data_IF_653111592165
#
_entry.id   IF_653111592165
#
_cell.length_a   1.000
_cell.length_b   1.000
_cell.length_c   1.000
_cell.angle_alpha   90.00
_cell.angle_beta   90.00
_cell.angle_gamma   90.00
#
_symmetry.space_group_name_H-M   'P 1'
#
loop_
_entity.id
_entity.type
_entity.pdbx_description
1 polymer ?
#
# COMPACT_ATOMS: atom_id res chain seq x y z
N UNK A 1 23.01 -3.69 27.50
CA UNK A 1 21.26 -3.24 27.65
C UNK A 1 20.65 -2.70 27.04
N UNK A 2 20.34 -3.08 25.09
CA UNK A 2 20.39 -2.16 24.62
C UNK A 2 18.53 -2.05 24.61
N UNK A 3 18.16 -0.56 24.99
CA UNK A 3 16.79 -0.06 25.15
C UNK A 3 16.43 -0.20 24.13
N UNK A 4 15.22 -1.02 23.53
CA UNK A 4 14.61 -1.16 22.13
C UNK A 4 13.84 0.44 22.06
N UNK A 5 14.33 1.97 21.60
CA UNK A 5 13.37 2.84 21.39
C UNK A 5 12.40 2.62 20.27
N UNK A 6 11.40 2.19 20.49
CA UNK A 6 10.35 2.30 19.30
C UNK A 6 10.24 3.33 18.68
N UNK A 7 10.61 3.85 17.42
CA UNK A 7 10.32 4.76 16.60
C UNK A 7 9.24 4.81 16.07
N UNK A 8 8.16 5.60 15.77
CA UNK A 8 7.20 6.24 14.91
C UNK A 8 7.30 6.29 13.66
N UNK A 9 6.39 5.94 13.24
CA UNK A 9 6.72 5.90 11.38
C UNK A 9 6.38 7.52 10.90
N UNK A 10 6.19 8.50 11.89
CA UNK A 10 6.43 9.98 11.70
C UNK A 10 7.70 10.43 11.90
N UNK A 11 8.56 10.02 13.04
CA UNK A 11 9.59 9.86 13.44
C UNK A 11 10.80 9.45 12.96
N UNK A 12 10.31 8.30 12.04
CA UNK A 12 10.99 7.07 11.15
C UNK A 12 11.41 7.89 10.03
N UNK A 13 10.46 8.63 9.50
CA UNK A 13 10.17 9.30 7.93
C UNK A 13 11.24 10.16 8.51
N UNK A 14 10.83 11.20 9.79
CA UNK A 14 11.29 12.46 9.85
C UNK A 14 13.37 12.09 9.66
N UNK A 15 13.08 11.53 10.63
CA UNK A 15 15.19 10.70 10.76
C UNK A 15 15.34 9.97 9.75
N UNK A 16 14.75 9.28 8.87
CA UNK A 16 15.09 8.50 7.24
C UNK A 16 16.77 9.04 6.68
N UNK A 17 17.61 8.48 7.53
CA UNK A 17 18.80 8.49 6.43
C UNK A 17 19.13 8.40 5.18
N UNK A 18 18.36 9.48 4.21
CA UNK A 18 18.69 8.99 2.78
C UNK A 18 19.80 8.26 2.16
N UNK A 19 21.02 8.34 2.52
CA UNK A 19 21.76 7.63 2.57
C UNK A 19 22.04 6.43 2.46
N UNK A 20 20.92 5.70 2.97
CA UNK A 20 21.17 4.53 3.55
C UNK A 20 19.72 3.45 2.71
N UNK A 21 19.02 4.58 1.97
CA UNK A 21 18.25 3.43 1.11
C UNK A 21 18.90 3.23 -0.14
N UNK A 22 18.10 1.83 -0.68
CA UNK A 22 18.40 1.78 -2.36
C UNK A 22 18.22 3.11 -2.99
N UNK A 23 18.82 2.97 -4.11
CA UNK A 23 18.68 4.23 -5.01
C UNK A 23 18.78 3.88 -6.71
N UNK A 24 17.51 3.83 -7.05
CA UNK A 24 17.29 4.05 -8.51
C UNK A 24 18.05 5.03 -9.19
N UNK A 25 19.13 4.87 -9.89
CA UNK A 25 20.08 5.78 -10.66
C UNK A 25 19.34 6.02 -12.24
N UNK A 26 18.08 7.25 -12.43
CA UNK A 26 17.79 7.62 -14.00
C UNK A 26 19.07 8.61 -14.73
N UNK A 27 19.93 7.80 -15.56
CA UNK A 27 20.88 8.63 -16.34
C UNK A 27 20.38 8.98 -17.42
N UNK A 28 20.50 10.31 -17.72
CA UNK A 28 20.12 11.39 -18.57
C UNK A 28 21.52 11.53 -19.97
N UNK A 29 21.45 11.78 -20.62
CA UNK A 29 22.63 12.26 -22.30
C UNK A 29 22.32 13.55 -21.96
N UNK A 30 23.67 14.39 -21.90
CA UNK A 30 23.54 16.31 -21.32
C UNK A 30 25.39 16.54 -21.82
N UNK A 31 25.67 17.47 -21.48
CA UNK A 31 26.96 17.89 -22.22
C UNK A 31 27.01 19.08 -20.63
N UNK A 32 27.94 18.55 -20.03
CA UNK A 32 28.90 18.85 -19.00
C UNK A 32 29.99 19.90 -19.42
N UNK A 33 29.85 21.14 -18.58
CA UNK A 33 30.63 22.38 -18.71
C UNK A 33 30.80 23.13 -17.02
N UNK A 34 31.68 24.21 -17.17
CA UNK A 34 32.01 24.90 -15.76
C UNK A 34 31.01 25.91 -16.03
N UNK A 35 30.01 26.04 -14.91
CA UNK A 35 28.76 26.77 -14.69
C UNK A 35 27.67 26.48 -15.05
N UNK A 36 27.58 25.17 -15.41
CA UNK A 36 26.19 24.59 -16.07
C UNK A 36 25.48 24.15 -14.93
N UNK A 37 24.00 24.38 -14.89
CA UNK A 37 23.28 23.60 -14.07
C UNK A 37 23.56 22.71 -13.55
N UNK A 38 23.71 21.81 -13.74
CA UNK A 38 24.78 20.55 -13.22
C UNK A 38 25.81 21.19 -11.98
N UNK A 39 26.00 21.98 -12.04
CA UNK A 39 27.04 22.37 -10.86
C UNK A 39 26.41 23.06 -9.70
N UNK A 40 25.32 23.46 -9.80
CA UNK A 40 24.42 23.80 -8.67
C UNK A 40 23.54 23.10 -7.90
N UNK A 41 24.51 22.43 -6.48
CA UNK A 41 24.35 21.33 -5.50
C UNK A 41 24.32 19.84 -5.75
N UNK A 42 24.47 19.38 -4.70
CA UNK A 42 24.30 17.65 -4.94
C UNK A 42 25.74 16.77 -4.34
N UNK A 43 25.58 15.64 -4.45
CA UNK A 43 26.78 14.79 -4.24
C UNK A 43 27.28 14.10 -5.14
N UNK A 44 29.03 13.76 -5.34
CA UNK A 44 29.44 13.50 -6.70
C UNK A 44 30.28 12.32 -6.88
N UNK A 45 29.65 11.59 -7.60
CA UNK A 45 30.54 10.07 -8.43
C UNK A 45 31.40 10.10 -9.41
N UNK A 46 32.56 9.82 -9.87
CA UNK A 46 32.73 9.39 -10.60
C UNK A 46 33.22 7.88 -11.25
N UNK A 47 32.48 7.66 -12.03
CA UNK A 47 32.32 6.34 -13.19
C UNK A 47 33.53 5.93 -14.14
N UNK A 48 34.33 4.83 -14.04
CA UNK A 48 35.67 4.45 -14.52
C UNK A 48 35.70 4.56 -16.11
N UNK A 49 34.89 5.20 -16.41
CA UNK A 49 35.33 6.50 -17.54
C UNK A 49 35.15 7.57 -18.01
N UNK A 50 35.50 8.04 -16.65
CA UNK A 50 35.39 9.20 -16.92
C UNK A 50 33.95 10.35 -16.75
N UNK A 51 33.06 9.80 -16.95
CA UNK A 51 32.05 10.17 -16.66
C UNK A 51 31.19 10.60 -15.12
N UNK A 52 30.93 11.92 -15.12
CA UNK A 52 30.73 12.29 -13.55
C UNK A 52 29.02 12.20 -13.85
N UNK A 53 28.74 11.73 -12.33
CA UNK A 53 27.34 12.08 -12.26
C UNK A 53 27.18 12.51 -10.83
N UNK A 54 25.59 13.38 -10.96
CA UNK A 54 25.61 13.95 -9.84
C UNK A 54 23.92 14.01 -9.17
N UNK A 55 23.66 13.53 -8.08
CA UNK A 55 22.66 13.43 -7.41
C UNK A 55 22.15 14.38 -6.91
N UNK A 56 21.28 15.03 -7.71
CA UNK A 56 20.19 16.26 -7.47
C UNK A 56 19.38 16.41 -6.68
N UNK A 57 18.77 15.19 -6.57
CA UNK A 57 17.57 14.85 -5.72
C UNK A 57 17.38 13.68 -5.72
N UNK A 58 16.56 13.23 -4.30
CA UNK A 58 15.50 11.78 -3.59
C UNK A 58 14.63 12.11 -3.49
N UNK A 59 13.74 11.55 -4.05
CA UNK A 59 12.11 11.09 -4.25
C UNK A 59 11.93 9.96 -3.79
N UNK A 60 11.29 9.76 -2.70
CA UNK A 60 10.45 8.30 -2.03
C UNK A 60 9.24 8.06 -3.29
N UNK A 61 9.67 6.89 -3.97
CA UNK A 61 8.71 6.69 -4.78
C UNK A 61 7.29 5.94 -4.74
N UNK A 62 7.96 4.98 -3.68
CA UNK A 62 6.75 3.85 -2.97
C UNK A 62 6.98 3.36 -1.82
N UNK A 63 5.87 3.30 -0.62
CA UNK A 63 6.18 2.42 0.20
C UNK A 63 5.73 1.41 0.13
N UNK A 64 6.20 0.05 -0.37
CA UNK A 64 5.98 -1.65 0.20
C UNK A 64 5.69 -1.84 1.01
N UNK A 65 4.34 -2.24 1.75
CA UNK A 65 4.74 -3.59 2.58
C UNK A 65 4.68 -4.69 2.82
N UNK A 66 5.61 -5.42 3.68
CA UNK A 66 5.70 -7.12 3.33
C UNK A 66 3.96 -7.59 3.19
N UNK A 67 4.21 -9.05 2.93
CA UNK A 67 3.32 -9.65 2.65
C UNK A 67 3.06 -9.80 4.27
N UNK A 68 1.71 -9.93 4.66
CA UNK A 68 0.78 -10.95 5.22
C UNK A 68 0.57 -10.23 6.66
N UNK A 69 -0.19 -9.91 6.86
CA UNK A 69 -1.61 -9.92 8.02
C UNK A 69 -2.48 -9.49 7.73
N UNK A 70 -3.44 -11.25 7.73
CA UNK A 70 -4.93 -10.94 7.28
C UNK A 70 -6.15 -9.53 7.51
N UNK A 71 -6.32 -9.11 6.89
CA UNK A 71 -7.45 -8.80 7.54
C UNK A 71 -8.61 -9.32 7.74
N UNK A 72 -9.24 -9.77 9.14
CA UNK A 72 -10.06 -10.00 10.19
C UNK A 72 -11.49 -9.99 10.12
N UNK A 73 -11.86 -9.07 9.25
CA UNK A 73 -13.12 -8.65 8.69
C UNK A 73 -13.28 -7.67 7.56
N UNK A 74 -14.27 -7.66 7.03
CA UNK A 74 -14.89 -7.01 5.58
C UNK A 74 -14.76 -5.28 6.27
N UNK A 75 -15.32 -5.50 7.30
CA UNK A 75 -15.38 -3.92 7.85
C UNK A 75 -13.81 -3.39 8.42
N UNK A 76 -12.91 -4.22 8.71
CA UNK A 76 -11.63 -3.94 8.88
C UNK A 76 -11.04 -3.45 7.32
N UNK A 77 -10.97 -4.01 6.28
CA UNK A 77 -10.98 -4.12 5.14
C UNK A 77 -10.98 -2.41 4.30
N UNK A 78 -12.71 -2.33 4.65
CA UNK A 78 -13.48 -0.99 4.22
C UNK A 78 -12.86 0.09 5.15
N UNK A 79 -12.79 0.28 6.42
CA UNK A 79 -12.55 1.06 7.44
C UNK A 79 -10.69 1.50 7.47
N UNK A 80 -9.89 1.14 6.45
CA UNK A 80 -8.69 1.36 6.99
C UNK A 80 -8.27 1.69 5.32
N UNK A 81 -8.72 2.00 4.00
CA UNK A 81 -8.74 2.64 3.15
C UNK A 81 -8.30 4.15 3.38
N UNK A 82 -7.06 4.75 2.61
CA UNK A 82 -6.69 6.02 2.91
C UNK A 82 -7.98 6.92 2.61
N UNK A 83 -8.72 8.09 3.30
CA UNK A 83 -9.61 8.99 3.51
C UNK A 83 -9.12 10.36 2.24
N UNK A 84 -9.65 10.08 1.01
CA UNK A 84 -9.27 10.81 0.11
C UNK A 84 -9.87 11.23 -1.18
N UNK A 85 -11.32 10.01 -1.90
CA UNK A 85 -12.01 9.52 -2.68
C UNK A 85 -13.21 9.36 -1.97
N UNK A 86 -14.34 10.27 -1.99
CA UNK A 86 -15.40 9.73 -1.79
C UNK A 86 -15.90 8.38 -2.57
N UNK A 87 -16.17 6.94 -1.61
CA UNK A 87 -16.05 5.85 -1.86
C UNK A 87 -15.17 5.20 -1.90
N UNK A 88 -15.12 3.88 -0.98
CA UNK A 88 -14.30 2.67 -0.79
C UNK A 88 -13.21 2.26 -1.67
N UNK A 89 -13.16 3.22 -2.90
CA UNK A 89 -12.73 2.88 -3.99
C UNK A 89 -13.47 1.61 -4.63
N UNK A 90 -12.95 0.86 -5.77
CA UNK A 90 -13.01 -0.37 -6.16
C UNK A 90 -11.43 -1.17 -5.90
N UNK A 91 -11.48 -2.14 -5.03
CA UNK A 91 -10.33 -2.90 -4.36
C UNK A 91 -10.95 -4.80 -4.71
N UNK A 92 -9.76 -5.56 -4.85
CA UNK A 92 -10.23 -6.54 -5.13
C UNK A 92 -9.63 -7.72 -4.07
N UNK A 93 -9.99 -8.41 -2.92
CA UNK A 93 -9.14 -9.44 -2.18
C UNK A 93 -9.64 -10.71 -2.69
N UNK A 94 -9.45 -11.54 -2.04
CA UNK A 94 -9.20 -13.31 -1.40
C UNK A 94 -9.22 -12.98 0.05
N UNK A 95 -10.27 -14.51 -0.01
CA UNK A 95 -10.17 -15.07 1.88
C UNK A 95 -9.16 -16.71 1.77
N UNK A 96 -8.25 -16.42 2.43
CA UNK A 96 -7.71 -17.75 2.41
C UNK A 96 -8.42 -19.38 2.98
N UNK A 97 -9.93 -19.17 3.75
CA UNK A 97 -10.70 -19.96 3.95
C UNK A 97 -12.25 -19.57 2.55
N UNK A 98 -12.79 -20.94 2.73
CA UNK A 98 -14.38 -20.82 1.94
C UNK A 98 -14.87 -19.69 2.73
N UNK A 99 -15.75 -19.33 2.07
CA UNK A 99 -16.90 -18.61 3.03
C UNK A 99 -18.40 -18.88 2.32
N UNK A 100 -19.21 -18.83 2.72
CA UNK A 100 -20.65 -18.80 2.77
C UNK A 100 -21.27 -17.55 3.21
N UNK A 101 -21.65 -17.31 1.91
CA UNK A 101 -22.44 -15.10 1.56
C UNK A 101 -23.61 -16.05 0.96
N UNK A 102 -24.81 -15.67 1.86
CA UNK A 102 -26.26 -16.22 1.46
C UNK A 102 -26.18 -18.09 0.86
N UNK A 103 -26.41 -18.32 0.14
CA UNK A 103 -26.68 -19.55 -0.74
C UNK A 103 -25.55 -19.68 -1.05
N UNK A 104 -24.22 -18.85 -1.59
CA UNK A 104 -23.36 -19.00 -2.21
C UNK A 104 -22.15 -19.52 -1.23
N UNK A 105 -21.44 -21.05 -1.85
CA UNK A 105 -20.20 -21.11 -1.76
C UNK A 105 -19.07 -20.45 -2.45
N UNK A 106 -17.80 -19.31 -1.86
CA UNK A 106 -17.31 -19.35 -2.55
C UNK A 106 -15.76 -19.56 -1.92
N UNK A 107 -14.92 -20.38 -3.13
CA UNK A 107 -14.16 -20.85 -2.87
C UNK A 107 -12.80 -20.12 -1.59
N UNK A 108 -12.31 -20.72 -1.29
CA UNK A 108 -10.50 -20.52 -0.61
C UNK A 108 -9.96 -19.83 -2.17
N UNK A 109 -9.49 -18.56 -1.63
CA UNK A 109 -8.59 -18.10 -2.91
C UNK A 109 -9.48 -17.27 -4.25
N UNK A 110 -10.67 -17.15 -4.04
CA UNK A 110 -11.78 -16.93 -5.31
C UNK A 110 -11.39 -15.18 -4.91
N UNK A 111 -11.33 -14.16 -6.12
CA UNK A 111 -11.33 -13.29 -6.56
C UNK A 111 -12.81 -12.39 -6.08
N UNK A 112 -12.72 -11.55 -5.02
CA UNK A 112 -13.95 -10.75 -4.29
C UNK A 112 -13.43 -8.89 -4.57
N UNK A 113 -14.37 -8.83 -5.47
CA UNK A 113 -14.33 -7.19 -5.90
C UNK A 113 -15.34 -6.09 -4.81
N UNK A 114 -14.72 -5.34 -4.22
CA UNK A 114 -16.37 -4.69 -3.35
C UNK A 114 -15.96 -3.60 -4.35
N UNK A 115 -17.44 -3.19 -4.63
CA UNK A 115 -17.42 -1.82 -5.26
C UNK A 115 -18.07 -0.65 -4.93
N UNK A 116 -18.64 -1.15 -4.08
CA UNK A 116 -19.68 -0.16 -3.21
C UNK A 116 -19.78 -0.44 -1.32
N UNK A 117 -19.91 0.74 -0.36
CA UNK A 117 -20.37 0.10 0.52
C UNK A 117 -21.47 0.64 0.93
N UNK A 118 -22.87 0.04 1.96
CA UNK A 118 -23.37 0.59 1.96
C UNK A 118 -23.62 0.64 3.74
N UNK A 119 -23.43 1.83 4.27
CA UNK A 119 -23.88 2.05 5.86
C UNK A 119 -25.17 1.96 6.12
N UNK A 120 -25.66 1.98 7.06
CA UNK A 120 -26.73 1.45 8.11
C UNK A 120 -26.55 2.01 9.29
N UNK A 121 -27.09 2.91 10.07
CA UNK A 121 -27.47 3.57 11.46
C UNK A 121 -28.09 2.24 11.98
N UNK A 122 -29.21 1.61 11.44
CA UNK A 122 -30.50 1.23 12.39
C UNK A 122 -29.96 -0.64 11.88
N UNK A 123 -29.77 -1.01 11.00
CA UNK A 123 -29.36 -2.35 10.62
C UNK A 123 -27.59 -2.77 10.50
N UNK A 124 -27.47 -3.91 10.19
CA UNK A 124 -26.03 -4.07 9.63
C UNK A 124 -25.66 -3.83 8.56
N UNK A 125 -24.42 -3.12 8.31
CA UNK A 125 -23.95 -2.97 7.15
C UNK A 125 -23.41 -3.57 6.05
N UNK A 126 -23.34 -3.11 4.40
CA UNK A 126 -22.95 -4.50 3.82
C UNK A 126 -22.11 -3.42 2.80
N UNK A 127 -21.12 -4.55 2.48
CA UNK A 127 -20.38 -4.38 0.98
C UNK A 127 -20.96 -4.86 -0.06
N UNK A 128 -21.29 -3.76 -1.43
CA UNK A 128 -21.69 -4.77 -2.65
C UNK A 128 -20.44 -5.27 -3.43
N UNK A 129 -20.16 -6.61 -3.74
CA UNK A 129 -19.32 -7.25 -4.26
C UNK A 129 -19.39 -7.55 -5.49
N UNK A 130 -18.40 -8.14 -6.48
CA UNK A 130 -18.80 -8.66 -7.26
C UNK A 130 -17.67 -10.20 -7.08
N UNK A 131 -17.88 -11.23 -7.12
CA UNK A 131 -17.60 -12.27 -7.15
C UNK A 131 -17.36 -13.11 -8.75
N UNK A 132 -15.84 -12.59 -9.11
CA UNK A 132 -15.43 -13.22 -10.49
C UNK A 132 -15.10 -14.98 -10.18
N UNK A 133 -16.19 -15.44 -11.10
CA UNK A 133 -16.10 -17.52 -11.14
C UNK A 133 -15.28 -17.93 -12.24
N UNK A 134 -14.78 -18.68 -12.01
CA UNK A 134 -14.22 -19.95 -13.11
C UNK A 134 -14.52 -19.32 -14.34
N UNK A 135 -14.24 -19.49 -15.69
CA UNK A 135 -14.49 -18.70 -17.03
C UNK A 135 -15.15 -17.56 -17.10
N UNK A 136 -15.18 -16.39 -16.23
CA UNK A 136 -15.30 -15.22 -16.41
C UNK A 136 -17.04 -14.77 -16.16
N UNK A 137 -17.58 -16.09 -15.58
CA UNK A 137 -18.94 -15.64 -14.98
C UNK A 137 -18.72 -14.82 -14.30
N UNK A 138 -19.30 -13.60 -13.56
CA UNK A 138 -19.72 -12.66 -12.24
C UNK A 138 -20.80 -12.77 -11.67
N UNK A 139 -20.74 -13.08 -10.44
CA UNK A 139 -22.30 -12.64 -9.90
C UNK A 139 -21.71 -11.14 -8.53
N UNK A 140 -23.57 -10.89 -8.02
CA UNK A 140 -23.08 -9.73 -7.54
C UNK A 140 -23.77 -10.01 -6.19
N UNK A 141 -23.01 -9.76 -4.85
CA UNK A 141 -23.86 -10.11 -3.93
C UNK A 141 -22.89 -8.98 -2.95
N UNK A 142 -24.23 -9.43 -1.67
CA UNK A 142 -23.99 -8.05 -0.39
C UNK A 142 -23.25 -9.57 0.33
N UNK A 143 -22.28 -8.67 0.82
CA UNK A 143 -21.62 -8.97 2.32
C UNK A 143 -21.25 -8.01 3.40
N UNK A 144 -21.87 -8.96 4.59
CA UNK A 144 -21.45 -8.16 6.11
C UNK A 144 -20.10 -7.60 5.68
N UNK A 145 -20.11 -6.64 6.56
CA UNK A 145 -19.03 -5.63 7.14
C UNK A 145 -18.74 -6.63 8.38
N UNK A 146 -19.75 -7.28 9.23
CA UNK A 146 -19.29 -8.06 10.30
C UNK A 146 -18.83 -8.91 9.83
N UNK A 147 -18.91 -9.73 8.52
CA UNK A 147 -18.13 -11.17 7.83
C UNK A 147 -16.41 -11.28 8.60
N UNK A 148 -16.50 -12.01 8.75
CA UNK A 148 -15.24 -12.51 9.41
C UNK A 148 -14.37 -13.78 8.99
N UNK A 149 -13.19 -13.20 8.67
CA UNK A 149 -12.28 -14.32 7.92
C UNK A 149 -10.95 -13.90 7.91
N UNK A 150 -10.43 -14.56 7.31
CA UNK A 150 -8.35 -13.99 6.60
C UNK A 150 -8.55 -13.33 5.24
N UNK A 151 -8.37 -12.50 5.28
CA UNK A 151 -8.58 -11.91 4.10
C UNK A 151 -7.54 -11.34 3.45
N UNK A 152 -7.06 -11.26 2.22
CA UNK A 152 -5.78 -10.37 1.79
C UNK A 152 -6.52 -9.70 0.19
N UNK A 153 -6.13 -8.56 0.64
CA UNK A 153 -6.28 -7.01 -0.52
C UNK A 153 -5.18 -7.99 -1.64
N UNK A 154 -5.61 -8.23 -2.86
CA UNK A 154 -4.91 -8.47 -3.87
C UNK A 154 -4.10 -7.68 -4.52
N UNK A 155 -2.51 -7.60 -4.33
CA UNK A 155 -1.66 -6.51 -5.12
C UNK A 155 -2.04 -5.71 -5.96
N UNK A 156 -2.33 -4.39 -5.65
CA UNK A 156 -2.62 -3.63 -7.00
C UNK A 156 -1.36 -3.03 -7.19
N UNK A 157 -1.12 -2.77 -8.28
CA UNK A 157 -0.37 -1.99 -8.99
C UNK A 157 0.01 -0.56 -8.23
N UNK A 158 -0.84 0.14 -7.53
CA UNK A 158 -1.27 1.10 -6.56
C UNK A 158 -0.38 1.21 -5.46
N UNK A 159 1.23 2.09 -5.69
CA UNK A 159 1.96 2.64 -4.37
C UNK A 159 0.84 3.74 -3.61
N UNK A 160 0.82 3.73 -2.54
CA UNK A 160 0.54 4.32 -1.54
C UNK A 160 1.63 5.71 -1.04
N UNK A 161 1.37 6.78 -1.55
CA UNK A 161 2.13 7.81 -1.02
C UNK A 161 2.30 7.79 1.00
N UNK A 162 3.61 8.93 1.22
CA UNK A 162 3.49 8.92 2.56
C UNK A 162 2.51 9.55 3.16
N UNK A 163 1.65 10.55 2.95
CA UNK A 163 0.33 11.34 3.17
C UNK A 163 -0.86 9.65 3.69
N UNK A 164 -1.29 9.26 2.14
CA UNK A 164 -2.08 8.16 2.28
C UNK A 164 -1.62 7.29 3.43
N UNK A 165 -0.59 6.84 3.86
CA UNK A 165 0.06 6.17 4.84
C UNK A 165 -0.17 6.64 5.94
N UNK A 166 0.21 7.78 6.19
CA UNK A 166 0.05 9.03 7.99
C UNK A 166 -1.25 8.78 8.12
N UNK A 167 -1.83 8.98 7.01
CA UNK A 167 -3.79 9.67 6.99
C UNK A 167 -4.20 7.70 7.40
N UNK A 168 -4.06 6.74 7.17
CA UNK A 168 -4.59 5.48 7.35
C UNK A 168 -3.90 5.16 8.36
N UNK A 169 -5.05 4.65 9.39
CA UNK A 169 -4.79 3.83 10.77
C UNK A 169 -4.17 3.07 10.41
N UNK A 170 -4.06 1.58 9.53
CA UNK A 170 -3.41 0.49 8.98
C UNK A 170 -2.14 0.21 8.44
N UNK A 171 -1.95 1.33 7.60
CA UNK A 171 -0.93 1.43 6.70
C UNK A 171 -0.03 2.27 7.53
N UNK A 172 -0.58 2.73 8.85
CA UNK A 172 0.84 3.21 9.70
C UNK A 172 0.67 2.24 10.52
N UNK A 173 0.32 1.48 11.11
CA UNK A 173 0.41 0.97 12.24
C UNK A 173 1.35 -0.70 11.94
N UNK A 174 0.88 -1.30 10.43
CA UNK A 174 1.67 -1.63 9.86
C UNK A 174 3.50 -1.48 9.62
N UNK A 175 3.55 -0.28 8.95
CA UNK A 175 4.50 0.06 8.58
C UNK A 175 5.41 0.61 10.30
N UNK A 176 4.28 1.05 11.38
CA UNK A 176 5.13 0.84 12.35
C UNK A 176 5.85 -0.77 13.64
N UNK A 177 4.86 -1.79 12.92
CA UNK A 177 5.32 -2.81 13.60
C UNK A 177 6.19 -2.88 13.07
N UNK A 178 6.95 -2.65 11.60
CA UNK A 178 8.06 -2.98 10.81
C UNK A 178 9.31 -2.17 10.88
N UNK A 179 9.19 -0.73 11.56
CA UNK A 179 9.82 0.13 12.03
C UNK A 179 10.72 -0.43 13.45
N UNK A 180 9.93 -0.95 13.91
CA UNK A 180 9.94 -1.75 15.82
C UNK A 180 10.39 -3.02 15.81
N UNK A 181 10.68 -3.59 14.25
CA UNK A 181 10.74 -5.27 14.42
C UNK A 181 12.33 -5.59 14.75
#
# INVERSE_FOLDING_TARGET
>A
MLERFALSLQEFTTNLDMSLLPRILQICSGVYFQGSVYELSGSEVCLSTGDLVKIIGVELLSVCLPEGLPYSSIEEMVGLQPVGLDACGSFTFVSRNQLIIDNFTVPAGSEITILSVEHSEDKESYSRCKLTGQQGVSAEVHIPLSCHGEFYECENDHGYSLQEIMLSARLFNICNTYINS
#
